data_IF_289170421269
#
_entry.id   IF_289170421269
#
_cell.length_a   1.000
_cell.length_b   1.000
_cell.length_c   1.000
_cell.angle_alpha   90.00
_cell.angle_beta   90.00
_cell.angle_gamma   90.00
#
_symmetry.space_group_name_H-M   'P 1'
#
loop_
_entity.id
_entity.type
_entity.pdbx_description
1 polymer ?
#
# COMPACT_ATOMS: atom_id res chain seq x y z
N UNK A 1 -23.77 -33.27 -0.13
CA UNK A 1 -22.59 -32.36 -1.30
C UNK A 1 -22.46 -31.57 -0.35
N UNK A 2 -21.33 -31.44 -0.83
CA UNK A 2 -20.17 -30.71 0.07
C UNK A 2 -20.22 -29.47 -1.07
N UNK A 3 -20.48 -28.40 0.32
CA UNK A 3 -20.46 -26.51 -0.57
C UNK A 3 -18.58 -26.72 -0.94
N UNK A 4 -18.12 -26.46 -2.10
CA UNK A 4 -16.88 -26.39 -3.11
C UNK A 4 -17.02 -24.57 -2.38
N UNK A 5 -15.86 -24.55 -1.47
CA UNK A 5 -15.95 -22.91 -1.09
C UNK A 5 -14.85 -22.65 -2.05
N UNK A 6 -15.21 -21.26 -2.59
CA UNK A 6 -14.67 -20.35 -3.65
C UNK A 6 -13.53 -19.95 -2.95
N UNK A 7 -12.32 -21.07 -3.29
CA UNK A 7 -11.27 -20.44 -2.48
C UNK A 7 -10.54 -19.47 -3.77
N UNK A 8 -11.21 -18.83 -4.64
CA UNK A 8 -9.86 -18.40 -5.42
C UNK A 8 -9.65 -17.26 -5.05
N UNK A 9 -10.24 -16.65 -4.17
CA UNK A 9 -9.78 -15.25 -3.33
C UNK A 9 -8.49 -15.17 -2.69
N UNK A 10 -8.58 -16.46 -2.01
CA UNK A 10 -7.60 -16.77 -1.00
C UNK A 10 -6.22 -16.93 -1.44
N UNK A 11 -6.32 -18.13 -2.57
CA UNK A 11 -5.02 -18.20 -3.57
C UNK A 11 -4.64 -17.04 -4.59
N UNK A 12 -5.45 -15.80 -4.81
CA UNK A 12 -4.88 -14.97 -5.06
C UNK A 12 -4.10 -14.00 -4.37
N UNK A 13 -4.92 -14.02 -3.05
CA UNK A 13 -4.32 -13.39 -1.94
C UNK A 13 -2.70 -13.79 -1.92
N UNK A 14 -2.73 -15.31 -1.74
CA UNK A 14 -1.83 -16.03 -1.23
C UNK A 14 -0.54 -15.53 -2.12
N UNK A 15 -1.07 -15.83 -3.30
CA UNK A 15 -0.30 -15.39 -4.62
C UNK A 15 0.46 -14.42 -4.63
N UNK A 16 -0.30 -12.76 -4.36
CA UNK A 16 0.31 -11.60 -3.82
C UNK A 16 1.19 -11.66 -2.56
N UNK A 17 0.46 -12.23 -1.74
CA UNK A 17 1.10 -12.54 -0.37
C UNK A 17 2.59 -12.86 -1.11
N UNK A 18 2.86 -14.08 -1.66
CA UNK A 18 4.41 -14.97 -2.29
C UNK A 18 5.33 -13.54 -3.02
N UNK A 19 4.59 -13.08 -3.75
CA UNK A 19 5.01 -12.02 -4.32
C UNK A 19 5.84 -10.92 -3.89
N UNK A 20 5.23 -10.54 -3.23
CA UNK A 20 5.85 -9.26 -2.02
C UNK A 20 6.89 -9.75 -1.24
N UNK A 21 6.83 -11.24 -0.63
CA UNK A 21 8.13 -11.81 0.04
C UNK A 21 9.18 -11.58 -0.78
N UNK A 22 9.25 -11.67 -2.68
CA UNK A 22 10.61 -11.97 -3.35
C UNK A 22 10.88 -10.54 -2.94
N UNK A 23 10.17 -9.43 -3.08
CA UNK A 23 10.40 -8.17 -2.96
C UNK A 23 9.62 -7.45 -3.83
N UNK A 24 9.97 -5.70 -3.64
CA UNK A 24 8.65 -5.06 -4.37
C UNK A 24 9.50 -4.36 -5.28
N UNK A 25 8.64 -3.66 -6.03
CA UNK A 25 9.26 -3.35 -7.46
C UNK A 25 10.03 -1.77 -6.66
N UNK A 26 10.60 -1.37 -5.88
CA UNK A 26 10.81 -0.25 -5.23
C UNK A 26 11.98 0.28 -6.05
N UNK A 27 13.04 -0.89 -5.87
CA UNK A 27 14.19 -0.27 -6.47
C UNK A 27 13.88 0.30 -8.57
N UNK A 28 12.99 -0.22 -8.88
CA UNK A 28 12.66 0.17 -10.59
C UNK A 28 12.07 1.43 -10.17
N UNK A 29 11.26 1.93 -9.01
CA UNK A 29 11.18 3.11 -9.04
C UNK A 29 12.11 3.80 -8.84
N UNK A 30 12.89 3.74 -7.89
CA UNK A 30 14.16 4.55 -7.33
C UNK A 30 14.89 4.94 -8.40
N UNK A 31 15.30 3.47 -9.70
CA UNK A 31 15.75 3.93 -10.88
C UNK A 31 15.40 4.65 -11.64
N UNK A 32 13.95 4.77 -11.65
CA UNK A 32 13.24 5.95 -12.57
C UNK A 32 12.90 6.96 -12.26
N UNK A 33 13.17 7.39 -10.55
CA UNK A 33 13.54 8.78 -10.34
C UNK A 33 14.81 9.52 -10.41
N UNK A 34 15.89 8.52 -10.25
CA UNK A 34 17.55 8.98 -10.57
C UNK A 34 17.61 9.15 -12.43
N UNK A 35 17.08 8.84 -12.93
CA UNK A 35 17.43 8.97 -14.44
C UNK A 35 16.18 10.58 -15.02
N UNK A 36 15.40 10.58 -13.91
CA UNK A 36 14.39 11.78 -14.28
C UNK A 36 15.14 13.08 -12.69
N UNK A 37 15.94 13.27 -12.19
CA UNK A 37 16.12 13.84 -10.62
C UNK A 37 15.95 14.98 -11.30
N UNK A 38 16.82 15.32 -12.52
CA UNK A 38 17.21 16.86 -12.75
C UNK A 38 15.76 17.46 -13.47
N UNK A 39 14.59 16.70 -13.51
CA UNK A 39 13.31 17.31 -13.77
C UNK A 39 12.12 17.70 -13.80
N UNK A 40 12.44 17.81 -12.19
CA UNK A 40 11.29 17.51 -10.55
C UNK A 40 12.54 18.16 -9.62
N UNK A 41 11.13 19.45 -9.13
CA UNK A 41 11.81 20.18 -7.98
C UNK A 41 10.83 19.23 -6.62
N UNK A 42 10.03 18.05 -6.70
CA UNK A 42 9.69 17.69 -5.89
C UNK A 42 9.11 16.36 -6.57
N UNK A 43 9.71 15.31 -5.45
CA UNK A 43 8.84 13.55 -6.06
C UNK A 43 7.52 13.41 -5.41
N UNK A 44 6.74 12.87 -6.40
CA UNK A 44 5.52 11.95 -5.49
C UNK A 44 5.91 11.01 -5.70
N UNK A 45 5.38 9.91 -5.31
CA UNK A 45 5.41 8.31 -5.15
C UNK A 45 3.83 7.83 -5.14
N UNK A 46 3.20 7.52 -6.07
CA UNK A 46 2.09 6.85 -5.90
C UNK A 46 1.64 5.31 -6.64
N UNK A 47 1.07 4.05 -5.49
CA UNK A 47 1.01 3.31 -5.77
C UNK A 47 -0.03 2.36 -5.82
N UNK A 48 -0.63 1.71 -6.26
CA UNK A 48 -1.95 0.52 -5.77
C UNK A 48 -1.16 -1.02 -5.87
N UNK A 49 -2.41 -1.47 -4.42
CA UNK A 49 -2.11 -2.63 -4.33
C UNK A 49 -0.45 -2.65 -3.83
N UNK A 50 0.42 -3.82 -4.72
CA UNK A 50 1.52 -4.45 -4.19
C UNK A 50 2.47 -3.09 -4.69
N UNK A 51 1.84 -2.31 -5.80
CA UNK A 51 2.85 -0.86 -6.07
C UNK A 51 2.62 0.20 -5.10
N UNK A 52 1.83 -0.01 -3.75
CA UNK A 52 1.53 0.51 -2.74
C UNK A 52 2.93 0.35 -1.98
N UNK A 53 2.91 -0.96 -2.05
CA UNK A 53 4.31 -1.01 -1.20
C UNK A 53 5.49 -1.24 -1.78
N UNK A 54 5.90 -0.49 -2.78
CA UNK A 54 6.91 -0.40 -3.69
C UNK A 54 7.38 0.69 -3.92
N UNK A 55 6.55 1.95 -3.70
CA UNK A 55 7.11 3.26 -2.84
C UNK A 55 6.74 3.47 -1.85
N UNK A 56 7.10 2.79 -0.49
CA UNK A 56 7.03 3.05 0.43
C UNK A 56 8.81 2.57 0.47
N UNK A 57 8.78 1.45 -0.55
CA UNK A 57 9.71 0.89 -0.46
C UNK A 57 11.34 1.76 -0.77
N UNK A 58 10.58 2.47 -2.41
CA UNK A 58 11.39 3.22 -2.75
C UNK A 58 11.68 4.67 -2.06
N UNK A 59 10.95 5.21 -1.27
CA UNK A 59 10.44 6.24 0.03
C UNK A 59 12.12 6.29 0.59
N UNK A 60 12.00 4.72 1.61
CA UNK A 60 13.18 4.89 1.96
C UNK A 60 14.26 4.72 1.60
N UNK A 61 14.29 4.17 0.37
CA UNK A 61 15.74 3.93 -0.47
C UNK A 61 16.30 5.56 -1.05
N UNK A 62 15.27 6.34 -1.63
CA UNK A 62 15.66 7.81 -1.90
C UNK A 62 16.18 8.56 -0.29
N UNK A 63 15.11 8.66 0.48
CA UNK A 63 15.70 9.22 1.64
C UNK A 63 16.96 8.99 1.95
N UNK A 64 17.78 7.52 2.03
CA UNK A 64 18.61 6.96 2.87
C UNK A 64 20.02 7.44 1.29
N UNK A 65 19.23 7.71 0.26
CA UNK A 65 20.18 8.40 -1.07
C UNK A 65 20.18 9.84 -0.68
N UNK A 66 19.57 10.40 0.54
CA UNK A 66 19.54 11.83 0.89
C UNK A 66 19.09 12.71 -0.56
N UNK A 67 18.13 12.23 -1.29
CA UNK A 67 16.69 12.34 -1.79
C UNK A 67 15.65 12.97 -1.62
N UNK A 68 15.13 13.63 -1.34
CA UNK A 68 13.49 13.70 -0.68
C UNK A 68 12.42 13.78 -1.30
N UNK A 69 11.78 12.98 -0.79
CA UNK A 69 10.36 12.76 -1.59
C UNK A 69 9.61 13.21 -0.89
N UNK A 70 8.81 14.04 -1.61
CA UNK A 70 7.76 14.55 -1.00
C UNK A 70 6.31 14.23 -0.34
N UNK A 71 5.96 13.06 -0.79
CA UNK A 71 5.12 12.59 -0.66
C UNK A 71 4.77 10.97 -1.03
N UNK A 72 4.58 10.18 -0.42
CA UNK A 72 3.63 8.41 -1.12
C UNK A 72 2.57 8.07 -0.79
N UNK A 73 1.59 8.22 -1.77
CA UNK A 73 0.37 7.57 -1.20
C UNK A 73 0.24 6.10 -1.74
N UNK A 74 -0.27 5.38 -0.84
CA UNK A 74 -0.56 3.76 -1.10
C UNK A 74 -2.34 3.31 -1.50
N UNK A 75 -2.53 3.58 -1.95
CA UNK A 75 -4.12 2.85 -2.77
C UNK A 75 -4.42 2.07 -2.77
N UNK A 76 -5.17 1.27 -1.88
CA UNK A 76 -5.98 -0.59 -1.40
C UNK A 76 -4.47 -1.40 -1.19
N UNK A 77 -3.30 -0.62 -0.74
CA UNK A 77 -2.28 -1.58 -0.63
C UNK A 77 -2.39 -2.71 0.66
N UNK A 78 -1.66 -3.67 0.43
CA UNK A 78 -1.45 -4.61 1.86
C UNK A 78 -1.21 -3.42 3.21
N UNK A 79 -1.35 -4.43 3.94
CA UNK A 79 -1.22 -3.51 5.46
C UNK A 79 0.10 -3.82 6.10
N UNK A 80 1.07 -2.44 6.27
CA UNK A 80 2.80 -2.70 6.76
C UNK A 80 2.87 -1.28 7.37
N UNK A 81 3.76 -1.73 8.53
CA UNK A 81 4.26 -0.79 9.22
C UNK A 81 5.46 -0.10 8.94
N UNK A 82 5.43 0.92 8.39
CA UNK A 82 6.24 2.27 8.47
C UNK A 82 6.84 2.73 9.20
N UNK A 83 8.04 2.70 8.82
CA UNK A 83 9.48 3.37 9.95
C UNK A 83 8.75 5.19 10.33
N UNK A 84 8.78 5.18 11.55
CA UNK A 84 8.60 6.46 12.19
C UNK A 84 8.84 7.16 11.49
N UNK A 85 10.32 7.46 11.11
CA UNK A 85 11.07 8.71 10.33
C UNK A 85 10.16 8.78 9.15
N UNK A 86 9.87 7.87 8.67
CA UNK A 86 8.76 8.36 6.95
C UNK A 86 7.35 8.53 7.25
N UNK A 87 6.82 7.70 8.53
CA UNK A 87 5.29 7.39 8.26
C UNK A 87 4.35 8.60 8.21
N UNK A 88 4.99 10.15 8.52
CA UNK A 88 4.41 11.29 8.43
C UNK A 88 4.10 11.70 6.66
N UNK A 89 5.08 11.03 6.08
CA UNK A 89 5.32 11.09 4.60
C UNK A 89 4.85 10.37 3.59
N UNK A 90 3.56 9.47 4.18
CA UNK A 90 2.93 8.58 3.63
C UNK A 90 1.09 8.79 4.00
N UNK A 91 0.74 8.54 2.95
CA UNK A 91 -1.05 8.20 3.00
C UNK A 91 -1.44 6.96 2.55
N UNK A 92 -2.26 6.60 3.39
CA UNK A 92 -2.92 5.11 2.85
C UNK A 92 -4.39 5.35 2.63
N UNK A 93 -4.66 5.17 1.22
CA UNK A 93 -6.62 5.43 0.67
C UNK A 93 -6.76 3.79 0.31
N UNK A 94 -7.87 3.97 1.26
CA UNK A 94 -8.71 2.56 1.30
C UNK A 94 -9.55 2.76 1.31
N UNK A 95 -9.90 1.73 0.49
CA UNK A 95 -12.05 1.62 0.86
C UNK A 95 -11.60 0.34 1.75
N UNK A 96 -13.31 0.51 2.70
CA UNK A 96 -13.67 -0.31 3.91
C UNK A 96 -14.22 -1.62 2.78
N UNK A 97 -14.19 -1.91 2.17
CA UNK A 97 -14.85 -3.26 1.68
C UNK A 97 -13.45 -3.80 0.94
N UNK A 98 -12.16 -3.50 0.72
CA UNK A 98 -11.04 -3.87 0.11
C UNK A 98 -10.46 -5.11 0.81
N UNK A 99 -10.54 -6.10 -0.24
CA UNK A 99 -10.26 -7.37 0.34
C UNK A 99 -8.48 -7.18 0.73
N UNK A 100 -7.77 -6.88 -0.16
CA UNK A 100 -6.42 -6.73 -0.48
C UNK A 100 -5.98 -6.24 0.98
N UNK A 101 -6.45 -4.95 1.06
CA UNK A 101 -5.89 -3.71 2.10
C UNK A 101 -6.45 -4.12 3.30
N UNK A 102 -7.27 -4.99 3.71
CA UNK A 102 -8.11 -5.51 4.80
C UNK A 102 -7.19 -7.11 5.27
N UNK A 103 -6.93 -8.03 4.19
CA UNK A 103 -6.46 -9.09 4.78
C UNK A 103 -4.93 -9.27 4.52
N UNK A 104 -4.13 -8.99 3.47
CA UNK A 104 -3.03 -9.31 3.22
C UNK A 104 -2.13 -7.92 4.46
N UNK A 105 -1.27 -8.95 5.11
CA UNK A 105 -0.40 -8.11 5.75
C UNK A 105 0.95 -8.30 5.43
N UNK A 106 2.10 -7.58 5.15
CA UNK A 106 3.34 -7.08 4.84
C UNK A 106 3.92 -6.57 6.34
N UNK A 107 4.88 -7.37 6.45
CA UNK A 107 5.92 -6.93 7.39
C UNK A 107 6.23 -7.79 9.01
N UNK A 108 4.54 -8.68 9.05
CA UNK A 108 4.64 -9.47 10.44
C UNK A 108 4.52 -11.24 9.93
N UNK A 109 4.27 -11.77 8.43
CA UNK A 109 3.90 -13.09 8.08
C UNK A 109 5.26 -13.50 7.45
N UNK A 110 6.53 -12.54 6.85
CA UNK A 110 7.53 -12.47 6.58
C UNK A 110 8.75 -13.04 7.81
N UNK A 111 8.79 -13.56 8.32
CA UNK A 111 9.76 -14.10 9.69
C UNK A 111 9.49 -15.26 9.50
N UNK A 112 10.04 -15.89 8.91
CA UNK A 112 9.58 -17.57 9.25
C UNK A 112 9.66 -17.91 10.84
N UNK A 113 8.73 -18.24 11.38
CA UNK A 113 8.57 -18.79 12.72
C UNK A 113 9.49 -19.94 13.29
N UNK A 114 10.01 -20.41 12.32
CA UNK A 114 11.40 -21.41 11.68
C UNK A 114 12.81 -20.65 12.63
N UNK A 115 13.09 -19.52 12.10
CA UNK A 115 14.32 -18.63 12.97
C UNK A 115 14.26 -18.09 14.23
N UNK A 116 13.99 -19.04 15.34
CA UNK A 116 14.26 -19.06 16.75
C UNK A 116 13.01 -17.56 17.62
N UNK A 117 11.84 -18.17 18.28
CA UNK A 117 11.35 -17.49 18.72
C UNK A 117 11.76 -16.34 19.11
N UNK A 118 12.75 -15.81 19.99
CA UNK A 118 13.91 -14.98 20.72
C UNK A 118 13.96 -13.86 19.12
N UNK A 119 14.14 -14.50 18.15
CA UNK A 119 14.48 -13.57 17.33
C UNK A 119 12.96 -12.93 17.00
N UNK A 120 11.72 -13.73 16.73
CA UNK A 120 10.14 -12.95 16.71
C UNK A 120 9.92 -11.68 17.36
N UNK A 121 10.15 -12.35 18.78
CA UNK A 121 10.23 -11.25 20.23
C UNK A 121 11.40 -10.11 19.92
N UNK A 122 12.04 -10.15 19.46
CA UNK A 122 13.06 -8.76 19.26
C UNK A 122 12.63 -8.12 18.28
N UNK A 123 12.27 -8.39 16.99
CA UNK A 123 11.90 -7.62 15.86
C UNK A 123 10.34 -7.44 15.93
N UNK A 124 9.24 -8.11 16.83
CA UNK A 124 8.09 -7.54 16.86
C UNK A 124 8.36 -5.90 17.71
N UNK A 125 9.57 -6.44 18.79
CA UNK A 125 9.63 -5.49 19.72
C UNK A 125 10.26 -3.90 19.22
N UNK A 126 11.15 -4.22 18.69
CA UNK A 126 12.05 -3.43 17.28
C UNK A 126 10.85 -2.91 16.57
N UNK A 127 9.81 -3.78 15.72
CA UNK A 127 8.83 -2.84 15.22
C UNK A 127 8.27 -1.88 15.90
N UNK A 128 7.87 -2.22 17.34
CA UNK A 128 6.49 -1.34 18.13
C UNK A 128 7.31 -0.14 17.74
N UNK A 129 8.74 -0.34 18.32
CA UNK A 129 9.38 1.07 18.82
C UNK A 129 10.30 2.25 17.57
N UNK A 130 9.99 1.44 16.73
CA UNK A 130 10.68 2.01 15.63
C UNK A 130 9.68 2.50 14.33
N UNK A 131 8.20 1.38 14.09
CA UNK A 131 7.42 1.98 13.29
C UNK A 131 6.35 1.98 13.49
N UNK A 132 5.45 2.48 12.63
CA UNK A 132 3.79 3.05 12.80
C UNK A 132 3.31 2.74 11.87
N UNK A 133 1.96 2.31 11.65
CA UNK A 133 0.46 2.80 10.44
C UNK A 133 0.71 3.94 9.99
N UNK A 134 1.03 4.12 8.61
CA UNK A 134 0.48 5.30 8.56
C UNK A 134 -0.95 6.20 8.58
N UNK A 135 -0.97 7.64 8.38
CA UNK A 135 -2.62 8.01 8.30
C UNK A 135 -3.31 7.32 7.26
N UNK A 136 -4.35 6.81 7.41
CA UNK A 136 -5.51 5.91 6.79
C UNK A 136 -6.77 6.68 6.62
N UNK A 137 -6.45 7.32 5.11
CA UNK A 137 -8.01 7.57 4.85
C UNK A 137 -8.88 6.90 3.95
N UNK A 138 -10.54 6.90 4.84
CA UNK A 138 -11.13 5.79 4.02
C UNK A 138 -12.11 6.54 2.92
N UNK A 139 -12.16 6.03 1.61
CA UNK A 139 -12.86 6.97 0.89
C UNK A 139 -14.28 5.99 0.55
N UNK A 140 -15.43 6.94 0.14
CA UNK A 140 -16.69 6.37 -0.07
C UNK A 140 -16.79 5.92 -1.32
N UNK A 141 -16.25 5.06 -2.00
CA UNK A 141 -16.26 4.88 -2.88
C UNK A 141 -17.71 3.69 -3.92
N UNK A 142 -18.45 3.52 -5.00
CA UNK A 142 -18.91 2.82 -5.48
C UNK A 142 -18.31 1.41 -5.55
N UNK A 143 -18.57 0.22 -4.99
CA UNK A 143 -17.66 -0.86 -5.51
C UNK A 143 -18.57 -2.12 -6.37
N UNK A 144 -19.79 -1.60 -6.40
CA UNK A 144 -21.02 -2.44 -6.96
C UNK A 144 -20.64 -2.86 -8.42
N UNK A 145 -20.75 -4.38 -8.72
CA UNK A 145 -19.97 -4.81 -9.37
C UNK A 145 -18.42 -5.17 -9.49
N UNK A 146 -17.61 -4.78 -8.74
CA UNK A 146 -16.17 -4.64 -8.75
C UNK A 146 -16.01 -6.02 -8.18
N UNK A 147 -14.62 -6.69 -8.26
CA UNK A 147 -14.65 -7.99 -8.01
C UNK A 147 -13.37 -7.61 -6.98
N UNK A 148 -12.35 -8.39 -5.49
CA UNK A 148 -12.27 -8.25 -4.49
C UNK A 148 -12.42 -7.28 -3.49
N UNK A 149 -13.80 -6.95 -3.30
CA UNK A 149 -14.32 -5.80 -2.60
C UNK A 149 -14.02 -4.60 -3.04
N UNK A 150 -13.88 -4.39 -4.33
CA UNK A 150 -13.70 -3.27 -5.02
C UNK A 150 -12.45 -2.94 -4.89
N UNK A 151 -11.06 -3.71 -4.69
CA UNK A 151 -10.05 -3.07 -5.05
C UNK A 151 -9.52 -2.39 -5.97
N UNK A 152 -9.88 -2.39 -7.23
CA UNK A 152 -9.28 -2.08 -8.38
C UNK A 152 -10.86 -0.74 -8.82
N UNK A 153 -11.90 -0.20 -7.69
CA UNK A 153 -12.86 0.45 -7.80
C UNK A 153 -12.71 1.55 -8.24
N UNK A 154 -11.43 1.96 -7.29
CA UNK A 154 -10.77 3.38 -7.20
C UNK A 154 -10.33 4.11 -8.87
N UNK A 155 -10.03 3.34 -9.45
CA UNK A 155 -9.81 3.57 -11.15
C UNK A 155 -10.83 3.69 -11.92
N UNK A 156 -12.37 3.20 -11.13
CA UNK A 156 -13.52 3.33 -12.16
C UNK A 156 -13.81 4.83 -12.27
N UNK A 157 -13.81 5.25 -13.06
CA UNK A 157 -15.03 6.57 -13.32
C UNK A 157 -16.11 6.63 -13.98
N UNK A 158 -17.09 5.61 -14.49
CA UNK A 158 -17.97 5.15 -14.31
C UNK A 158 -18.90 4.86 -13.54
N UNK A 159 -18.58 4.70 -12.56
CA UNK A 159 -19.12 4.00 -10.64
C UNK A 159 -19.35 5.36 -9.97
N UNK A 160 -20.30 5.78 -9.27
CA UNK A 160 -20.44 6.47 -8.69
C UNK A 160 -20.85 6.55 -7.11
N UNK A 161 -20.55 7.41 -5.95
CA UNK A 161 -21.28 7.00 -5.20
C UNK A 161 -22.56 7.85 -4.70
N UNK A 162 -22.80 7.51 -3.98
CA UNK A 162 -23.89 7.84 -3.20
C UNK A 162 -24.49 9.36 -3.03
N UNK A 163 -23.05 10.10 -3.24
CA UNK A 163 -23.57 11.70 -3.25
C UNK A 163 -23.12 12.32 -5.15
N UNK A 164 -23.14 11.10 -5.93
CA UNK A 164 -23.16 11.10 -7.24
C UNK A 164 -21.35 11.62 -7.89
N UNK A 165 -20.37 11.76 -7.13
CA UNK A 165 -19.12 11.50 -7.27
C UNK A 165 -18.24 10.32 -8.05
N UNK A 166 -17.78 10.43 -9.05
CA UNK A 166 -17.49 9.29 -9.13
C UNK A 166 -15.93 8.60 -8.32
N UNK A 167 -15.11 7.50 -8.59
CA UNK A 167 -14.57 6.83 -7.55
C UNK A 167 -13.29 7.47 -7.93
N UNK A 168 -12.72 7.96 -9.01
CA UNK A 168 -11.56 8.25 -9.34
C UNK A 168 -11.16 9.98 -8.87
N UNK A 169 -12.64 10.59 -8.61
CA UNK A 169 -12.47 11.63 -8.05
C UNK A 169 -12.66 11.55 -6.55
N UNK A 170 -13.12 11.15 -5.88
CA UNK A 170 -13.46 10.54 -4.74
C UNK A 170 -11.88 10.19 -4.28
N UNK A 171 -11.43 9.06 -5.13
CA UNK A 171 -9.88 8.73 -4.60
C UNK A 171 -8.64 9.57 -4.38
N UNK A 172 -9.08 11.07 -5.45
CA UNK A 172 -7.93 11.78 -5.58
C UNK A 172 -7.83 13.07 -4.78
N UNK A 173 -9.73 13.45 -4.12
CA UNK A 173 -9.63 14.20 -3.47
C UNK A 173 -9.36 14.04 -2.07
N UNK A 174 -9.23 12.58 -1.47
CA UNK A 174 -8.83 11.97 -0.46
C UNK A 174 -7.27 11.90 -0.05
N UNK A 175 -6.57 12.62 -1.27
CA UNK A 175 -5.01 12.53 -0.92
C UNK A 175 -4.52 14.00 -1.49
N UNK A 176 -5.38 14.99 -2.16
CA UNK A 176 -4.88 15.84 -2.98
C UNK A 176 -4.45 17.24 -2.09
N UNK A 177 -4.53 17.33 -0.95
CA UNK A 177 -4.10 18.30 0.67
C UNK A 177 -2.70 18.10 0.73
N UNK A 178 -2.62 16.43 0.52
CA UNK A 178 -0.99 16.09 0.76
C UNK A 178 0.16 16.32 -0.47
N UNK A 179 -0.29 16.43 -1.35
CA UNK A 179 0.86 16.76 -2.59
C UNK A 179 0.58 17.68 -2.97
N UNK A 180 -0.01 18.76 -3.08
CA UNK A 180 -0.18 20.12 -3.11
C UNK A 180 0.82 21.32 -2.75
#
# INVERSE_FOLDING_TARGET
>A
MGEVKDTSMLRQAFEVGVHMHRGTGGDLIVKAVLDNINQASRIVLIGHSGGGQAVVDALVALEKMGIPVHHAIQIGAPSDLVHKRYVHKVTRIQVKSDFVSKNIHTGTEAIPHNINPISGLITAVYDIFTKRMPETRYVDINTERESCGGHSACFNKTLKNRHGIDNVTETINAFWDKIR
#
